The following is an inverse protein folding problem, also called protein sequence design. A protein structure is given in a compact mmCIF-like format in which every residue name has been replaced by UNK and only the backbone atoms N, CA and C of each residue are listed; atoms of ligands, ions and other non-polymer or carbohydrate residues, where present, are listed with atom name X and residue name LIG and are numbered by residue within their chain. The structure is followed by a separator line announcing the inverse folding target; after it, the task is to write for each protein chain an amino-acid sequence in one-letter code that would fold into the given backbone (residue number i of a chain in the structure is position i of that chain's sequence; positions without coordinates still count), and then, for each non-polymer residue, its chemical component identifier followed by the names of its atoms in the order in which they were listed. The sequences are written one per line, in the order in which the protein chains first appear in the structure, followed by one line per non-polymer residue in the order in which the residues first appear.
data_IF_564152676541
#
_entry.id   IF_564152676541
#
_cell.length_a   1.000
_cell.length_b   1.000
_cell.length_c   1.000
_cell.angle_alpha   90.00
_cell.angle_beta   90.00
_cell.angle_gamma   90.00
#
_symmetry.space_group_name_H-M   'P 1'
#
loop_
_entity.id
_entity.type
_entity.pdbx_description
1 polymer ?
#
# COMPACT_ATOMS: atom_id res chain seq x y z
N UNK A 1 -4.03 8.21 -16.91
CA UNK A 1 -4.97 6.82 -16.62
C UNK A 1 -6.58 7.62 -16.42
N UNK A 2 -7.10 7.32 -17.75
CA UNK A 2 -8.48 7.57 -17.90
C UNK A 2 -9.22 6.47 -18.04
N UNK A 3 -8.51 5.51 -18.20
CA UNK A 3 -9.50 4.25 -19.07
C UNK A 3 -10.81 2.87 -17.96
N UNK A 4 -11.04 3.73 -16.81
CA UNK A 4 -11.99 3.19 -16.13
C UNK A 4 -13.11 3.79 -15.24
N UNK A 5 -12.97 5.69 -15.78
CA UNK A 5 -14.28 5.97 -15.20
C UNK A 5 -15.39 6.25 -16.08
N UNK A 6 -16.01 5.57 -17.32
CA UNK A 6 -16.99 5.73 -18.13
C UNK A 6 -17.83 4.53 -17.83
N UNK A 7 -18.01 3.83 -17.10
CA UNK A 7 -18.75 2.18 -16.85
C UNK A 7 -20.34 3.23 -16.35
N UNK A 8 -20.46 4.49 -15.68
CA UNK A 8 -21.51 4.88 -15.38
C UNK A 8 -22.33 5.71 -16.59
N UNK A 9 -23.43 5.24 -16.82
CA UNK A 9 -24.12 6.12 -17.95
C UNK A 9 -23.94 7.55 -17.73
N UNK A 10 -24.04 7.92 -18.89
CA UNK A 10 -23.48 9.53 -19.16
C UNK A 10 -24.63 10.72 -18.91
N UNK A 11 -25.57 10.47 -17.89
CA UNK A 11 -26.17 11.51 -17.40
C UNK A 11 -26.08 12.36 -15.95
N UNK A 12 -24.73 12.00 -15.66
CA UNK A 12 -24.01 12.66 -14.40
C UNK A 12 -22.69 12.91 -14.67
N UNK A 13 -21.99 13.55 -15.09
CA UNK A 13 -20.53 13.69 -15.07
C UNK A 13 -19.64 13.32 -14.12
N UNK A 14 -20.46 14.17 -12.78
CA UNK A 14 -19.87 14.25 -11.85
C UNK A 14 -19.98 13.58 -10.70
N UNK A 15 -20.97 12.63 -10.73
CA UNK A 15 -20.62 11.75 -10.11
C UNK A 15 -19.85 10.92 -10.01
N UNK A 16 -19.23 10.38 -8.98
CA UNK A 16 -17.91 9.80 -8.53
C UNK A 16 -18.92 8.08 -9.26
N UNK A 17 -17.38 7.19 -9.20
CA UNK A 17 -17.26 5.73 -9.42
C UNK A 17 -17.43 5.08 -8.02
N UNK A 18 -17.93 3.85 -7.32
CA UNK A 18 -17.92 3.33 -6.45
C UNK A 18 -16.55 3.13 -5.83
N UNK A 19 -15.47 2.79 -7.16
CA UNK A 19 -14.65 2.32 -7.03
C UNK A 19 -13.20 3.47 -6.29
N UNK A 20 -14.05 4.79 -6.88
CA UNK A 20 -13.00 5.84 -6.22
C UNK A 20 -13.71 6.35 -4.63
N UNK A 21 -14.76 5.97 -4.47
CA UNK A 21 -15.94 6.08 -2.85
C UNK A 21 -14.76 5.25 -2.30
N UNK A 22 -15.06 3.91 -2.83
CA UNK A 22 -13.92 3.04 -1.86
C UNK A 22 -13.01 3.34 -1.54
N UNK A 23 -12.07 3.33 -2.52
CA UNK A 23 -10.54 3.76 -2.49
C UNK A 23 -10.21 5.36 -1.36
N UNK A 24 -10.57 6.15 -1.58
CA UNK A 24 -10.74 7.17 0.01
C UNK A 24 -11.05 6.79 1.01
N UNK A 25 -11.81 5.68 1.38
CA UNK A 25 -12.22 5.13 2.72
C UNK A 25 -10.93 4.25 3.09
N UNK A 26 -10.99 3.88 2.18
CA UNK A 26 -9.37 2.53 2.36
C UNK A 26 -7.86 3.64 2.89
N UNK A 27 -8.02 4.90 1.56
CA UNK A 27 -6.60 5.53 1.89
C UNK A 27 -6.88 5.84 3.98
N UNK A 28 -8.17 6.36 4.08
CA UNK A 28 -8.39 7.12 5.51
C UNK A 28 -8.06 5.63 6.37
N UNK A 29 -8.81 4.30 6.46
CA UNK A 29 -8.60 3.23 7.59
C UNK A 29 -7.08 3.36 7.34
N UNK A 30 -6.35 3.34 6.12
CA UNK A 30 -4.66 3.03 6.26
C UNK A 30 -4.23 3.96 7.88
N UNK A 31 -4.60 4.97 7.53
CA UNK A 31 -3.93 6.39 8.25
C UNK A 31 -3.72 5.99 9.54
N UNK A 32 -4.80 5.45 10.66
CA UNK A 32 -4.77 4.91 11.94
C UNK A 32 -3.49 4.01 12.38
N UNK A 33 -3.53 2.93 11.37
CA UNK A 33 -2.15 2.40 11.65
C UNK A 33 -1.41 2.50 11.78
N UNK A 34 -0.54 3.38 10.35
CA UNK A 34 0.46 4.01 10.12
C UNK A 34 1.13 5.40 10.79
N UNK A 35 0.03 6.06 11.90
CA UNK A 35 0.26 6.63 12.91
C UNK A 35 0.80 6.12 13.70
N UNK A 36 0.01 5.36 14.35
CA UNK A 36 0.20 4.24 15.42
C UNK A 36 2.12 3.66 15.30
N UNK A 37 2.14 2.78 14.13
CA UNK A 37 3.32 2.69 14.16
C UNK A 37 4.84 3.60 14.04
N UNK A 38 4.34 4.71 13.27
CA UNK A 38 5.43 6.06 13.49
C UNK A 38 5.32 5.86 14.57
N UNK A 39 4.20 6.37 15.64
CA UNK A 39 4.21 7.20 16.89
C UNK A 39 4.94 5.83 17.90
N UNK A 40 4.88 4.26 17.46
CA UNK A 40 5.67 3.60 18.14
C UNK A 40 7.31 3.27 18.24
N UNK A 41 7.23 3.46 16.79
CA UNK A 41 9.09 3.98 15.95
C UNK A 41 9.86 5.11 17.03
N UNK A 42 9.14 6.38 16.87
CA UNK A 42 9.76 7.22 17.47
C UNK A 42 9.69 7.28 19.20
N UNK A 43 8.68 6.53 20.14
CA UNK A 43 8.83 6.44 21.53
C UNK A 43 10.16 5.15 21.24
N UNK A 44 10.47 4.54 20.68
CA UNK A 44 11.73 3.98 21.17
C UNK A 44 13.01 5.15 21.06
N UNK A 45 13.15 5.91 20.51
CA UNK A 45 13.89 7.17 20.79
C UNK A 45 13.74 8.42 21.81
N UNK A 46 12.54 8.70 21.86
CA UNK A 46 11.82 9.59 22.96
C UNK A 46 11.20 9.12 24.02
N UNK A 47 11.23 8.14 24.77
CA UNK A 47 10.13 7.77 25.72
C UNK A 47 9.62 8.31 26.51
N UNK A 48 9.82 9.46 27.11
CA UNK A 48 9.12 10.33 28.25
C UNK A 48 7.76 10.91 27.61
N UNK A 49 8.07 11.36 26.33
CA UNK A 49 6.79 12.26 25.68
C UNK A 49 5.97 11.12 24.94
N UNK A 50 6.20 10.75 24.49
CA UNK A 50 5.75 9.91 23.54
C UNK A 50 4.84 8.53 24.06
N UNK A 51 5.39 8.15 25.22
CA UNK A 51 5.20 6.66 25.42
C UNK A 51 3.17 7.39 26.24
N UNK A 52 3.01 8.32 26.44
CA UNK A 52 1.55 8.80 26.66
C UNK A 52 0.73 8.85 25.61
N UNK A 53 1.55 9.59 24.88
CA UNK A 53 0.63 9.12 23.07
C UNK A 53 0.53 7.88 22.64
N UNK A 54 1.16 7.14 22.70
CA UNK A 54 1.42 5.98 22.25
C UNK A 54 -0.21 4.94 22.86
N UNK A 55 0.36 5.57 24.36
CA UNK A 55 -0.93 4.70 25.72
C UNK A 55 -2.71 4.91 24.87
N UNK A 56 -2.19 6.57 24.79
CA UNK A 56 -3.45 7.19 24.20
C UNK A 56 -3.58 7.54 22.44
N UNK A 57 -3.34 6.57 21.67
CA UNK A 57 -2.78 6.81 20.62
C UNK A 57 -4.54 7.05 19.39
N UNK A 58 -5.40 6.40 19.92
CA UNK A 58 -7.24 6.51 19.58
C UNK A 58 -7.71 8.46 19.96
N UNK A 59 -7.23 8.80 21.06
CA UNK A 59 -7.69 10.16 21.33
C UNK A 59 -6.39 11.04 20.45
N UNK A 60 -5.32 11.15 20.45
CA UNK A 60 -4.36 11.53 19.57
C UNK A 60 -4.30 11.38 18.51
N UNK A 61 -5.53 10.22 17.58
CA UNK A 61 -5.53 10.17 16.35
C UNK A 61 -6.55 11.00 15.99
N UNK A 62 -7.59 10.47 16.84
CA UNK A 62 -9.10 11.74 16.57
C UNK A 62 -8.96 12.72 16.68
N UNK A 63 -7.94 13.40 17.86
CA UNK A 63 -7.31 14.96 17.80
C UNK A 63 -6.79 15.33 16.12
N UNK A 64 -5.88 14.59 16.10
CA UNK A 64 -5.43 15.02 14.83
C UNK A 64 -6.04 14.89 13.59
N UNK A 65 -6.72 13.78 13.56
CA UNK A 65 -7.84 14.38 12.19
C UNK A 65 -9.15 15.07 12.36
N UNK A 66 -9.45 15.18 13.49
CA UNK A 66 -10.45 16.19 13.56
C UNK A 66 -9.85 17.78 13.66
N UNK A 67 -8.88 17.58 13.52
CA UNK A 67 -7.53 19.22 13.04
C UNK A 67 -7.76 19.30 11.81
N UNK A 68 -6.79 18.38 11.04
CA UNK A 68 -6.97 17.99 9.59
C UNK A 68 -8.31 18.07 8.71
N UNK A 69 -8.97 17.36 9.07
CA UNK A 69 -10.80 17.32 8.89
C UNK A 69 -10.86 18.70 8.68
N UNK A 70 -10.79 19.68 9.60
CA UNK A 70 -11.66 20.29 10.02
C UNK A 70 -10.90 21.47 8.70
N UNK A 71 -9.89 21.69 8.52
CA UNK A 71 -9.06 22.32 7.96
C UNK A 71 -9.82 22.06 6.51
N UNK A 72 -9.22 21.15 5.88
CA UNK A 72 -9.73 20.48 4.64
C UNK A 72 -11.64 20.66 4.48
N UNK A 73 -12.49 20.42 5.46
CA UNK A 73 -13.49 20.89 4.96
C UNK A 73 -14.24 22.34 4.73
N UNK A 74 -13.23 23.27 5.33
CA UNK A 74 -13.45 24.55 5.65
C UNK A 74 -12.61 25.38 4.57
N UNK A 75 -11.76 24.97 4.14
CA UNK A 75 -11.09 25.65 2.47
C UNK A 75 -11.34 24.70 1.27
N UNK A 76 -11.61 23.37 1.47
CA UNK A 76 -11.72 22.71 -0.06
C UNK A 76 -13.04 22.05 -0.19
N UNK A 77 -13.83 22.39 1.16
CA UNK A 77 -15.57 21.34 0.84
C UNK A 77 -15.76 20.27 1.22
N UNK A 78 -14.34 19.38 1.60
CA UNK A 78 -14.34 17.89 1.26
C UNK A 78 -13.30 17.15 2.29
N UNK A 79 -13.03 16.29 2.81
CA UNK A 79 -12.92 15.64 3.96
C UNK A 79 -10.93 15.69 3.17
N UNK A 80 -9.76 15.26 3.75
CA UNK A 80 -8.87 14.88 3.64
C UNK A 80 -8.77 14.07 1.98
N UNK A 81 -8.86 12.83 2.59
CA UNK A 81 -9.19 11.44 1.71
C UNK A 81 -10.08 11.82 0.38
N UNK A 82 -11.40 12.64 0.48
CA UNK A 82 -11.90 12.88 -0.70
C UNK A 82 -11.54 13.90 -1.50
N UNK A 83 -10.57 14.85 -0.87
CA UNK A 83 -9.61 15.93 -1.85
C UNK A 83 -8.72 14.86 -2.89
N UNK A 84 -8.18 14.25 -1.99
CA UNK A 84 -6.98 13.63 -2.44
C UNK A 84 -7.42 12.63 -3.59
N UNK A 85 -8.48 12.31 -3.96
CA UNK A 85 -9.00 11.82 -5.02
C UNK A 85 -9.83 12.91 -5.85
N UNK A 86 -9.95 14.25 -5.42
CA UNK A 86 -10.48 15.14 -6.46
C UNK A 86 -11.68 15.56 -6.41
N UNK A 87 -12.77 14.95 -5.17
CA UNK A 87 -13.86 14.99 -4.44
C UNK A 87 -14.19 15.69 -3.54
N UNK A 88 -15.53 16.41 -3.75
CA UNK A 88 -15.76 17.59 -2.31
C UNK A 88 -17.22 17.13 -2.00
N UNK A 89 -17.65 17.93 -0.89
CA UNK A 89 -19.03 17.53 -0.56
C UNK A 89 -20.30 18.31 -0.86
N UNK A 90 -21.54 18.15 -0.93
CA UNK A 90 -22.27 19.15 -1.66
C UNK A 90 -23.31 19.30 -1.04
N UNK A 91 -23.93 19.73 -0.11
CA UNK A 91 -25.49 19.89 0.30
C UNK A 91 -26.61 19.25 -0.56
N UNK A 92 -27.71 18.16 -0.53
CA UNK A 92 -28.24 18.18 -1.46
C UNK A 92 -29.54 18.75 -1.41
N UNK A 93 -29.78 19.52 -0.37
CA UNK A 93 -30.65 20.95 -0.37
C UNK A 93 -30.28 21.82 -1.49
N UNK A 94 -29.50 22.19 -1.29
CA UNK A 94 -28.33 23.00 -2.52
C UNK A 94 -29.12 22.42 -4.24
N UNK A 95 -28.34 21.09 -4.04
CA UNK A 95 -28.48 20.64 -5.41
C UNK A 95 -29.44 20.50 -6.11
N UNK A 96 -30.80 20.13 -5.20
CA UNK A 96 -32.48 19.81 -5.46
C UNK A 96 -32.99 20.82 -5.91
N UNK A 97 -32.63 22.14 -4.94
CA UNK A 97 -32.85 23.54 -5.80
C UNK A 97 -32.05 23.94 -6.96
N UNK A 98 -31.41 23.76 -7.30
CA UNK A 98 -30.88 23.91 -8.53
C UNK A 98 -30.36 23.11 -9.47
N UNK A 99 -31.41 22.06 -9.33
CA UNK A 99 -31.03 20.50 -9.70
C UNK A 99 -30.80 20.60 -11.54
N UNK A 100 -30.95 21.80 -12.33
CA UNK A 100 -30.66 21.34 -13.76
C UNK A 100 -29.80 21.90 -13.70
N UNK A 101 -28.64 22.30 -13.57
CA UNK A 101 -27.25 23.44 -13.65
C UNK A 101 -26.14 22.04 -14.23
N UNK A 102 -26.15 20.86 -12.59
CA UNK A 102 -24.63 20.18 -12.68
C UNK A 102 -25.33 18.68 -13.36
N UNK A 103 -26.24 18.93 -13.70
CA UNK A 103 -27.41 17.41 -14.66
C UNK A 103 -26.50 17.17 -16.14
N UNK A 104 -26.14 18.87 -16.21
CA UNK A 104 -25.37 19.10 -17.38
C UNK A 104 -23.75 18.50 -18.09
N UNK A 105 -24.70 17.94 -19.27
CA UNK A 105 -22.97 17.48 -20.18
C UNK A 105 -21.88 18.00 -19.73
N UNK A 106 -20.33 18.03 -19.97
CA UNK A 106 -19.33 18.04 -19.34
C UNK A 106 -18.61 19.49 -20.59
N UNK A 107 -19.59 19.97 -21.38
CA UNK A 107 -19.52 21.03 -22.14
C UNK A 107 -20.23 22.06 -22.36
N UNK A 108 -21.20 22.48 -21.66
CA UNK A 108 -22.22 23.39 -21.09
C UNK A 108 -21.56 25.10 -20.29
N UNK A 109 -21.21 26.38 -20.85
CA UNK A 109 -20.25 26.54 -19.89
C UNK A 109 -20.71 27.62 -18.79
N UNK A 110 -22.22 26.95 -18.33
CA UNK A 110 -22.48 27.58 -16.78
C UNK A 110 -22.32 26.88 -15.80
N UNK A 111 -21.36 26.40 -15.53
CA UNK A 111 -20.70 25.17 -14.42
C UNK A 111 -21.11 26.52 -13.39
N UNK A 112 -22.04 26.46 -12.64
CA UNK A 112 -22.01 27.09 -11.12
C UNK A 112 -20.80 26.99 -10.25
N UNK A 113 -20.44 27.50 -9.66
CA UNK A 113 -19.57 27.42 -8.38
C UNK A 113 -20.73 26.82 -7.48
N UNK A 114 -20.54 25.96 -6.77
CA UNK A 114 -21.14 25.13 -5.65
C UNK A 114 -20.67 25.97 -4.44
N UNK A 115 -21.34 26.41 -3.67
CA UNK A 115 -21.64 27.16 -2.40
C UNK A 115 -20.56 26.58 -0.98
N UNK A 116 -19.55 27.27 -0.45
CA UNK A 116 -19.00 26.52 0.68
C UNK A 116 -20.10 25.76 1.38
N UNK A 117 -19.63 24.91 2.24
CA UNK A 117 -20.14 23.67 3.09
C UNK A 117 -20.85 24.73 4.26
N UNK A 118 -22.00 24.93 4.69
CA UNK A 118 -22.59 25.66 6.17
C UNK A 118 -21.98 24.95 7.22
N UNK A 119 -21.72 25.71 8.40
CA UNK A 119 -21.40 25.32 9.32
C UNK A 119 -21.81 24.66 10.39
N UNK A 120 -23.32 24.20 10.01
CA UNK A 120 -23.85 23.23 10.42
C UNK A 120 -23.44 22.02 9.43
N UNK A 121 -23.17 21.58 8.36
CA UNK A 121 -22.67 20.92 7.75
C UNK A 121 -21.36 20.24 7.79
N UNK A 122 -20.78 21.07 8.39
CA UNK A 122 -19.55 21.00 8.48
C UNK A 122 -19.09 20.40 9.90
N UNK A 123 -20.02 20.89 11.26
CA UNK A 123 -20.17 20.26 12.13
C UNK A 123 -20.35 18.74 12.09
N UNK A 124 -21.40 18.78 11.69
CA UNK A 124 -22.15 17.02 11.32
C UNK A 124 -21.48 15.85 10.79
N UNK A 125 -20.87 16.40 9.49
CA UNK A 125 -19.39 15.99 8.57
C UNK A 125 -18.50 15.81 9.59
N UNK A 126 -18.06 16.55 10.36
CA UNK A 126 -16.65 16.08 11.25
C UNK A 126 -17.35 14.89 12.46
N UNK A 127 -18.43 15.33 12.70
CA UNK A 127 -18.89 14.36 13.52
C UNK A 127 -19.40 12.36 12.83
N UNK A 128 -19.32 12.79 12.18
CA UNK A 128 -19.39 11.53 10.99
C UNK A 128 -18.02 10.45 10.54
N UNK A 129 -17.26 11.61 10.30
CA UNK A 129 -15.84 11.63 10.14
C UNK A 129 -14.88 11.09 11.06
N UNK A 130 -14.41 11.53 12.18
CA UNK A 130 -14.08 11.60 13.26
C UNK A 130 -14.62 10.51 14.43
N UNK A 131 -15.79 10.99 14.97
CA UNK A 131 -16.55 11.19 16.32
C UNK A 131 -17.25 9.62 15.85
N UNK A 132 -17.81 9.65 14.91
CA UNK A 132 -18.41 8.00 14.67
C UNK A 132 -17.33 6.90 14.23
N UNK A 133 -16.14 6.86 13.49
CA UNK A 133 -15.41 5.48 13.77
C UNK A 133 -14.65 5.63 15.16
N UNK A 134 -14.49 6.94 15.69
CA UNK A 134 -13.57 6.94 17.21
C UNK A 134 -14.47 6.63 18.02
N UNK A 135 -16.17 6.73 17.99
CA UNK A 135 -16.91 5.41 19.11
C UNK A 135 -17.30 4.36 18.51
N UNK A 136 -17.29 3.90 17.38
CA UNK A 136 -17.06 2.75 16.88
C UNK A 136 -16.07 1.68 17.41
N UNK A 137 -14.37 2.14 17.25
CA UNK A 137 -13.30 1.64 17.82
C UNK A 137 -13.23 1.88 18.98
N UNK A 138 -13.98 2.61 19.76
CA UNK A 138 -14.17 2.06 21.30
C UNK A 138 -15.31 1.29 22.00
N UNK A 139 -16.25 1.09 21.31
CA UNK A 139 -17.36 -0.30 20.98
C UNK A 139 -16.49 -1.36 21.05
N UNK A 140 -15.69 -1.63 19.78
CA UNK A 140 -15.67 -2.91 19.09
C UNK A 140 -14.24 -3.17 20.51
N UNK A 141 -13.02 -2.31 21.49
CA UNK A 141 -12.26 -2.32 22.54
C UNK A 141 -12.69 -3.18 23.22
N UNK A 142 -14.02 -1.93 23.75
CA UNK A 142 -14.92 -2.71 25.06
C UNK A 142 -15.47 -3.75 24.81
N UNK A 143 -16.29 -4.42 23.92
CA UNK A 143 -16.20 -5.51 23.39
C UNK A 143 -15.19 -6.68 23.37
N UNK A 144 -14.33 -6.31 23.12
CA UNK A 144 -13.53 -7.11 23.03
C UNK A 144 -13.02 -7.55 24.60
N UNK A 145 -13.19 -6.16 25.24
CA UNK A 145 -12.31 -6.21 26.93
C UNK A 145 -13.38 -7.24 27.70
N UNK A 146 -14.91 -7.16 27.53
CA UNK A 146 -15.60 -7.48 27.43
C UNK A 146 -16.23 -9.43 27.61
N UNK A 147 -15.96 -9.24 26.25
CA UNK A 147 -15.95 -10.60 25.56
C UNK A 147 -15.03 -11.70 26.24
N UNK A 148 -13.81 -11.13 26.95
CA UNK A 148 -12.43 -11.64 26.56
C UNK A 148 -11.81 -12.24 25.73
N UNK A 149 -10.41 -12.37 25.50
CA UNK A 149 -9.72 -12.96 24.58
C UNK A 149 -10.75 -14.58 24.73
N UNK A 150 -11.02 -14.48 23.53
CA UNK A 150 -11.80 -15.66 23.28
C UNK A 150 -11.12 -17.01 22.70
N UNK A 151 -10.17 -17.53 24.20
CA UNK A 151 -9.29 -18.69 23.99
C UNK A 151 -10.75 -19.72 24.25
N UNK A 152 -10.81 -20.67 23.65
CA UNK A 152 -11.65 -21.35 22.94
C UNK A 152 -12.09 -22.46 23.71
N UNK A 153 -11.15 -22.28 24.96
CA UNK A 153 -11.56 -23.24 26.30
C UNK A 153 -12.17 -22.68 27.72
N UNK A 154 -12.35 -20.67 27.21
CA UNK A 154 -12.90 -20.25 29.01
C UNK A 154 -14.12 -19.53 28.81
N UNK A 155 -14.85 -19.65 28.14
CA UNK A 155 -15.73 -18.67 28.10
C UNK A 155 -17.06 -19.24 29.03
N UNK A 156 -16.56 -20.46 29.50
CA UNK A 156 -17.64 -20.27 30.24
C UNK A 156 -17.41 -20.53 31.56
N UNK A 157 -16.22 -20.27 32.18
CA UNK A 157 -15.34 -20.23 33.58
C UNK A 157 -16.16 -18.52 34.47
N UNK A 158 -16.08 -17.60 33.19
CA UNK A 158 -16.46 -16.20 33.68
C UNK A 158 -17.96 -16.09 33.88
N UNK A 159 -18.70 -17.00 32.18
CA UNK A 159 -19.99 -16.62 32.55
C UNK A 159 -20.78 -17.41 33.81
N UNK A 160 -19.89 -18.61 34.09
CA UNK A 160 -20.59 -19.13 35.91
C UNK A 160 -20.30 -18.27 36.57
N UNK A 161 -19.07 -17.96 37.05
CA UNK A 161 -18.69 -16.55 37.96
C UNK A 161 -19.87 -15.68 37.98
N UNK A 162 -19.97 -14.80 36.98
CA UNK A 162 -21.40 -14.02 36.79
C UNK A 162 -22.31 -14.50 36.96
N UNK A 163 -22.72 -15.82 36.79
CA UNK A 163 -24.31 -16.58 37.28
C UNK A 163 -24.39 -16.58 38.50
N UNK A 164 -23.26 -17.20 39.13
CA UNK A 164 -23.04 -17.05 40.23
C UNK A 164 -23.08 -16.23 41.76
N UNK A 165 -22.67 -14.86 41.02
CA UNK A 165 -22.70 -13.49 41.87
C UNK A 165 -24.47 -13.26 42.01
N UNK A 166 -24.63 -13.33 40.72
CA UNK A 166 -26.36 -13.01 40.24
C UNK A 166 -27.07 -14.04 40.77
N UNK A 167 -27.05 -15.26 41.64
CA UNK A 167 -27.70 -16.03 42.20
C UNK A 167 -27.15 -15.55 43.97
N UNK A 168 -26.64 -14.97 44.29
CA UNK A 168 -26.08 -14.95 45.90
C UNK A 168 -26.41 -13.68 46.21
N UNK A 169 -27.33 -13.49 47.16
CA UNK A 169 -28.64 -12.76 47.88
C UNK A 169 -27.72 -11.16 48.16
N UNK A 170 -26.41 -11.55 48.56
CA UNK A 170 -25.75 -10.64 49.38
C UNK A 170 -25.16 -9.45 48.75
N UNK A 171 -24.99 -9.76 47.10
CA UNK A 171 -24.32 -8.75 46.22
C UNK A 171 -25.08 -7.40 46.21
N UNK A 172 -24.09 -6.44 45.77
CA UNK A 172 -25.07 -4.74 46.07
C UNK A 172 -25.86 -4.94 44.45
N UNK A 173 -26.96 -3.96 44.47
CA UNK A 173 -27.78 -4.18 43.44
C UNK A 173 -27.45 -3.77 41.94
N UNK A 174 -26.05 -2.55 42.18
CA UNK A 174 -24.93 -2.03 41.53
C UNK A 174 -24.46 -2.60 41.27
N UNK A 175 -24.06 -3.88 41.20
CA UNK A 175 -22.99 -4.76 40.66
C UNK A 175 -23.60 -5.83 39.98
N UNK A 176 -24.91 -6.57 40.53
CA UNK A 176 -25.71 -6.92 39.53
C UNK A 176 -26.65 -6.15 38.70
N UNK A 177 -26.59 -4.88 38.09
CA UNK A 177 -27.18 -4.39 37.01
C UNK A 177 -26.08 -4.30 36.01
N UNK A 178 -24.61 -3.67 36.66
CA UNK A 178 -23.69 -3.97 35.50
C UNK A 178 -23.46 -5.03 35.39
N UNK A 179 -23.60 -6.18 36.05
CA UNK A 179 -23.10 -7.23 35.22
C UNK A 179 -24.32 -7.99 34.15
N UNK A 180 -25.45 -7.39 34.11
CA UNK A 180 -26.76 -7.76 33.06
C UNK A 180 -26.65 -6.78 31.89
N UNK A 181 -26.07 -5.11 32.00
CA UNK A 181 -25.67 -4.79 31.42
C UNK A 181 -24.37 -4.93 30.11
N UNK A 182 -23.53 -6.10 31.07
CA UNK A 182 -22.06 -6.72 30.45
C UNK A 182 -22.85 -7.74 29.80
N UNK A 183 -23.91 -8.63 30.15
CA UNK A 183 -24.59 -9.97 29.49
C UNK A 183 -25.13 -9.08 28.02
N UNK A 184 -26.23 -8.01 28.40
CA UNK A 184 -26.79 -7.43 27.32
C UNK A 184 -25.86 -6.85 26.37
N UNK A 185 -25.07 -6.32 26.58
CA UNK A 185 -23.75 -6.28 25.71
C UNK A 185 -23.32 -6.99 24.92
N UNK A 186 -22.86 -7.72 25.46
CA UNK A 186 -22.13 -8.81 24.64
C UNK A 186 -23.20 -9.47 23.71
N UNK A 187 -24.23 -9.89 24.09
CA UNK A 187 -25.56 -9.89 23.52
C UNK A 187 -26.06 -9.48 22.33
N UNK A 188 -25.74 -7.96 22.36
CA UNK A 188 -26.72 -6.87 21.29
C UNK A 188 -25.57 -6.60 20.25
N UNK A 189 -24.27 -6.32 20.82
CA UNK A 189 -23.32 -5.67 19.90
C UNK A 189 -23.02 -6.55 18.73
N UNK A 190 -23.42 -8.13 18.09
CA UNK A 190 -22.33 -8.45 16.87
C UNK A 190 -23.94 -8.01 16.41
N UNK A 191 -25.12 -8.16 16.60
CA UNK A 191 -26.23 -7.60 15.91
C UNK A 191 -26.07 -6.04 15.04
N UNK A 192 -25.44 -5.08 16.31
CA UNK A 192 -25.53 -3.87 16.15
C UNK A 192 -24.33 -3.54 14.70
N UNK A 193 -23.16 -4.39 15.34
CA UNK A 193 -22.23 -4.45 14.25
C UNK A 193 -22.89 -4.92 12.75
N UNK A 194 -23.56 -6.30 12.74
CA UNK A 194 -23.44 -6.69 11.71
C UNK A 194 -24.85 -5.50 11.14
N UNK A 195 -25.75 -4.91 11.58
CA UNK A 195 -26.41 -3.82 11.47
C UNK A 195 -25.95 -2.59 10.26
N UNK A 196 -24.61 -2.18 11.27
CA UNK A 196 -23.68 -1.48 10.81
C UNK A 196 -22.85 -1.64 9.29
N UNK A 197 -22.43 -3.01 9.40
CA UNK A 197 -21.97 -3.11 7.94
C UNK A 197 -23.26 -3.61 6.84
N UNK A 198 -23.98 -4.10 7.11
CA UNK A 198 -25.18 -4.58 6.23
C UNK A 198 -25.95 -3.35 5.33
N UNK A 199 -25.76 -2.11 6.37
CA UNK A 199 -26.39 -0.92 6.25
C UNK A 199 -25.88 -0.33 5.04
N UNK A 200 -24.43 -0.61 5.54
CA UNK A 200 -22.93 0.48 4.33
C UNK A 200 -23.16 -0.52 2.86
N UNK A 201 -23.38 -2.14 3.07
CA UNK A 201 -23.41 -2.89 2.24
C UNK A 201 -24.89 -2.15 1.53
N UNK A 202 -26.01 -2.39 1.86
CA UNK A 202 -26.52 -2.11 1.05
C UNK A 202 -27.01 -0.54 0.14
N UNK A 203 -26.21 0.24 1.23
CA UNK A 203 -26.46 1.34 0.08
C UNK A 203 -25.53 1.73 -1.11
N UNK A 204 -23.94 0.49 -1.02
CA UNK A 204 -22.94 0.43 -2.06
C UNK A 204 -24.04 -0.30 -2.83
N UNK A 205 -24.85 -1.35 -3.06
CA UNK A 205 -25.77 -1.84 -3.76
C UNK A 205 -26.90 -0.88 -4.14
N UNK A 206 -27.11 -0.33 -3.69
CA UNK A 206 -28.46 0.56 -4.05
C UNK A 206 -27.51 2.14 -5.17
N UNK A 207 -26.59 2.38 -4.24
CA UNK A 207 -25.69 3.44 -5.30
C UNK A 207 -25.24 2.62 -6.72
N UNK A 208 -24.59 1.59 -7.01
CA UNK A 208 -24.59 1.14 -7.93
C UNK A 208 -25.55 0.64 -9.23
N UNK A 209 -27.14 0.20 -8.67
CA UNK A 209 -28.14 0.25 -9.10
C UNK A 209 -28.81 1.68 -9.38
N UNK A 210 -28.04 2.81 -9.17
CA UNK A 210 -28.35 4.35 -9.44
C UNK A 210 -29.72 4.66 -8.92
N UNK A 211 -30.31 4.11 -7.79
CA UNK A 211 -31.50 3.94 -6.98
C UNK A 211 -31.18 5.19 -5.91
N UNK A 212 -29.92 5.29 -5.30
CA UNK A 212 -29.55 6.57 -4.40
C UNK A 212 -28.59 7.05 -5.05
N UNK A 213 -28.39 8.38 -4.41
CA UNK A 213 -27.53 9.01 -4.64
C UNK A 213 -26.71 9.51 -4.07
N UNK A 214 -26.58 8.30 -2.71
CA UNK A 214 -25.66 8.38 -1.20
C UNK A 214 -25.35 7.12 -1.56
N UNK A 215 -23.60 7.09 -1.12
CA UNK A 215 -22.91 5.72 -1.12
C UNK A 215 -23.44 5.15 0.54
N UNK A 216 -23.57 6.11 1.92
CA UNK A 216 -23.25 5.73 3.16
C UNK A 216 -24.54 5.95 3.86
N UNK A 217 -25.14 5.04 4.67
CA UNK A 217 -26.16 5.83 5.55
C UNK A 217 -26.24 7.10 6.20
N UNK A 218 -24.77 7.35 6.62
CA UNK A 218 -24.39 8.64 7.19
C UNK A 218 -24.66 9.58 6.60
N UNK A 219 -23.92 9.33 5.33
CA UNK A 219 -24.59 10.45 4.59
C UNK A 219 -25.50 11.07 3.68
N UNK A 220 -26.22 10.22 3.87
CA UNK A 220 -27.83 10.20 3.78
C UNK A 220 -28.32 11.03 5.23
N UNK A 221 -28.45 10.65 6.37
CA UNK A 221 -29.06 11.50 7.77
C UNK A 221 -28.42 12.82 7.78
N UNK A 222 -27.23 13.05 7.31
CA UNK A 222 -26.35 14.24 7.13
C UNK A 222 -27.11 15.37 5.93
N UNK A 223 -27.55 14.81 4.80
CA UNK A 223 -27.95 15.34 3.69
C UNK A 223 -26.86 15.57 2.97
N UNK A 224 -26.12 15.05 2.61
CA UNK A 224 -24.69 15.70 1.81
C UNK A 224 -23.84 14.14 0.73
N UNK A 225 -24.40 15.07 -0.30
CA UNK A 225 -23.56 14.15 -1.13
C UNK A 225 -22.44 14.18 -2.20
N UNK A 226 -21.42 13.23 -1.75
CA UNK A 226 -20.12 13.86 -2.71
C UNK A 226 -20.23 13.69 -4.03
N UNK A 227 -19.29 14.90 -4.70
CA UNK A 227 -19.53 14.89 -6.32
C UNK A 227 -17.80 14.85 -6.73
N UNK A 228 -17.39 14.96 -7.81
CA UNK A 228 -16.08 15.07 -8.55
C UNK A 228 -16.10 16.58 -8.45
N UNK A 229 -14.49 17.32 -8.28
CA UNK A 229 -14.22 18.59 -8.53
C UNK A 229 -14.37 19.02 -10.07
N UNK A 230 -15.03 19.98 -10.34
CA UNK A 230 -14.80 20.79 -11.32
C UNK A 230 -14.04 21.42 -11.85
N UNK A 231 -13.43 21.85 -13.05
CA UNK A 231 -12.98 22.88 -13.42
C UNK A 231 -13.00 24.32 -13.17
N UNK A 232 -14.09 24.50 -12.71
CA UNK A 232 -14.67 25.94 -11.53
C UNK A 232 -14.11 26.14 -10.69
N UNK A 233 -14.28 24.90 -9.79
CA UNK A 233 -13.70 24.34 -8.29
C UNK A 233 -12.01 24.51 -8.07
N UNK A 234 -11.39 23.92 -8.97
CA UNK A 234 -9.70 24.32 -8.84
C UNK A 234 -9.66 25.69 -9.35
N UNK A 235 -9.92 26.67 -10.02
CA UNK A 235 -9.59 27.73 -9.86
C UNK A 235 -10.10 28.63 -9.24
N UNK A 236 -11.02 28.34 -8.58
CA UNK A 236 -11.82 29.14 -7.12
C UNK A 236 -10.29 29.10 -6.28
N UNK A 237 -10.17 27.62 -5.67
CA UNK A 237 -9.39 27.03 -5.07
C UNK A 237 -7.63 27.86 -5.28
N UNK A 238 -7.90 28.07 -6.43
CA UNK A 238 -6.06 28.80 -6.81
C UNK A 238 -6.57 30.44 -6.82
N UNK A 239 -7.44 30.92 -7.02
CA UNK A 239 -7.66 32.18 -6.74
C UNK A 239 -7.36 32.62 -5.55
N UNK A 240 -8.14 31.66 -4.60
CA UNK A 240 -8.06 32.04 -2.92
C UNK A 240 -7.04 31.89 -2.30
N UNK A 241 -5.71 30.72 -2.91
CA UNK A 241 -4.27 30.57 -2.47
C UNK A 241 -3.39 31.70 -2.67
N UNK A 242 -3.77 32.50 -4.01
CA UNK A 242 -3.10 33.41 -4.14
C UNK A 242 -3.40 35.16 -3.30
N UNK A 243 -4.56 35.08 -2.86
CA UNK A 243 -5.04 36.02 -2.06
C UNK A 243 -4.57 35.82 -0.56
N UNK A 244 -4.87 34.55 -0.28
CA UNK A 244 -3.62 34.05 0.96
C UNK A 244 -2.56 34.21 1.00
N UNK A 245 -1.62 34.34 -0.16
CA UNK A 245 -0.28 34.05 0.45
C UNK A 245 0.27 35.89 -0.01
N UNK A 246 -1.23 36.45 -0.90
CA UNK A 246 -0.61 37.61 -0.47
C UNK A 246 -0.82 38.72 0.71
N UNK A 247 -1.95 38.07 1.48
CA UNK A 247 -2.31 38.97 2.93
C UNK A 247 -1.66 38.28 3.81
N UNK A 248 -1.00 36.85 3.76
CA UNK A 248 0.02 36.53 4.86
C UNK A 248 1.39 37.38 4.87
N UNK A 249 1.96 37.94 4.04
CA UNK A 249 3.12 38.53 4.03
C UNK A 249 3.14 40.08 4.40
N UNK A 250 1.82 40.22 4.78
CA UNK A 250 1.55 41.79 5.19
C UNK A 250 0.69 41.78 6.81
N UNK A 251 0.22 40.30 7.35
CA UNK A 251 0.26 40.03 8.78
C UNK A 251 0.65 39.67 9.74
N UNK A 252 1.93 39.42 8.91
CA UNK A 252 3.41 38.76 9.49
C UNK A 252 3.69 39.22 11.20
N UNK A 253 2.87 40.50 11.41
CA UNK A 253 3.88 40.94 12.90
C UNK A 253 3.07 41.50 13.57
N UNK A 254 1.92 40.88 13.70
CA UNK A 254 1.18 40.73 15.29
C UNK A 254 0.96 39.69 15.88
N UNK A 255 0.65 38.31 15.65
CA UNK A 255 0.40 36.98 16.37
C UNK A 255 1.22 36.19 16.06
N UNK A 256 2.11 35.39 16.91
CA UNK A 256 2.79 34.29 16.66
C UNK A 256 1.38 32.84 16.43
N UNK A 257 0.79 33.00 17.41
CA UNK A 257 -0.32 32.14 16.92
C UNK A 257 -1.03 32.11 15.92
N UNK A 258 -1.77 33.04 15.29
CA UNK A 258 -1.61 33.27 13.25
C UNK A 258 -0.58 32.64 12.76
N UNK A 259 0.71 32.78 13.63
CA UNK A 259 1.40 32.18 12.47
C UNK A 259 1.68 31.19 12.27
N UNK A 260 1.95 29.70 13.48
CA UNK A 260 1.45 28.84 13.81
C UNK A 260 0.08 27.89 13.03
N UNK A 261 -0.66 28.86 13.14
CA UNK A 261 -1.72 28.41 12.42
C UNK A 261 -1.32 28.54 10.75
N UNK A 262 -0.63 29.46 10.46
CA UNK A 262 -0.46 29.68 8.96
C UNK A 262 0.15 28.22 8.34
N UNK A 263 1.26 28.21 9.25
CA UNK A 263 2.63 27.09 9.25
C UNK A 263 1.90 26.06 8.70
N UNK A 264 1.01 25.71 9.84
CA UNK A 264 0.56 24.35 10.04
C UNK A 264 -0.44 23.95 8.77
N UNK A 265 -1.47 25.31 8.18
CA UNK A 265 -2.09 25.00 7.20
C UNK A 265 -1.46 24.71 6.09
N UNK A 266 0.26 25.38 5.81
CA UNK A 266 0.42 25.17 4.56
C UNK A 266 1.45 23.73 4.83
N UNK A 267 1.73 23.23 5.82
CA UNK A 267 2.32 22.20 5.62
C UNK A 267 0.83 20.84 5.63
N UNK A 268 -0.33 21.34 6.00
CA UNK A 268 -1.17 20.60 6.14
C UNK A 268 -1.41 20.33 4.39
N UNK A 269 -1.64 21.32 3.88
CA UNK A 269 -1.70 21.52 2.18
C UNK A 269 -0.54 20.30 1.71
N UNK A 270 0.54 20.77 1.85
CA UNK A 270 1.72 19.84 1.70
C UNK A 270 1.80 18.27 1.60
N UNK A 271 0.76 17.70 2.76
CA UNK A 271 0.46 16.23 3.02
C UNK A 271 -0.24 15.64 1.52
N UNK A 272 -0.79 16.66 0.65
CA UNK A 272 -1.15 15.69 -0.52
C UNK A 272 -0.40 15.69 -1.18
N UNK A 273 0.78 16.54 -1.31
CA UNK A 273 1.91 16.05 -2.60
C UNK A 273 3.17 15.43 -1.90
N UNK A 274 3.34 15.49 -0.38
CA UNK A 274 4.08 14.57 0.07
C UNK A 274 3.85 12.74 0.30
N UNK A 275 2.74 12.54 0.52
CA UNK A 275 2.28 11.45 0.45
C UNK A 275 2.12 10.51 -1.25
N UNK A 276 1.82 10.81 -2.35
CA UNK A 276 1.89 10.36 -3.67
C UNK A 276 3.62 10.42 -4.30
N UNK A 277 4.36 11.26 -3.00
CA UNK A 277 5.84 11.86 -4.11
C UNK A 277 6.97 10.41 -3.07
N UNK A 278 6.31 10.36 -1.68
CA UNK A 278 6.55 9.16 -0.47
C UNK A 278 6.40 7.73 -1.12
N UNK A 279 5.19 7.63 -1.87
CA UNK A 279 4.98 6.38 -2.18
C UNK A 279 5.57 6.02 -3.71
N UNK A 280 5.86 7.07 -4.22
CA UNK A 280 7.02 6.79 -5.49
C UNK A 280 8.24 6.52 -5.19
N UNK A 281 8.52 7.28 -4.08
CA UNK A 281 9.99 7.45 -3.49
C UNK A 281 10.52 5.92 -3.02
N UNK A 282 9.05 5.58 -2.13
CA UNK A 282 9.20 3.97 -2.00
C UNK A 282 9.15 3.03 -2.89
N UNK A 283 8.69 3.04 -3.91
CA UNK A 283 8.46 2.09 -5.01
C UNK A 283 9.99 2.37 -5.66
N UNK A 284 10.30 3.74 -5.47
CA UNK A 284 11.84 3.85 -6.10
C UNK A 284 12.87 3.32 -5.33
N UNK A 285 12.59 3.19 -4.23
CA UNK A 285 13.54 2.42 -3.05
C UNK A 285 13.31 0.83 -3.47
N UNK A 286 11.81 0.60 -3.40
CA UNK A 286 11.79 -0.95 -3.85
C UNK A 286 12.76 -1.42 -4.67
N UNK A 287 12.42 -0.62 -6.23
CA UNK A 287 12.97 -0.92 -7.30
C UNK A 287 14.60 -1.02 -6.82
N UNK A 288 14.82 0.37 -6.44
CA UNK A 288 16.28 0.40 -6.13
C UNK A 288 17.19 -0.89 -5.42
N UNK A 289 16.61 -1.07 -4.03
CA UNK A 289 17.13 -2.42 -3.49
C UNK A 289 16.69 -3.78 -4.15
N UNK A 290 15.93 -4.00 -5.29
CA UNK A 290 15.91 -5.16 -5.97
C UNK A 290 16.49 -5.33 -7.49
N UNK A 291 16.87 -3.80 -7.66
CA UNK A 291 17.75 -4.22 -8.64
C UNK A 291 19.06 -4.61 -8.23
N UNK A 292 19.78 -5.41 -9.68
CA UNK A 292 21.30 -5.88 -9.62
C UNK A 292 22.02 -4.33 -9.21
N UNK A 293 21.57 -3.33 -9.38
CA UNK A 293 22.76 -2.26 -9.05
C UNK A 293 23.01 -1.81 -7.54
N UNK A 294 22.05 -2.50 -7.05
CA UNK A 294 22.76 -2.48 -5.29
C UNK A 294 23.31 -3.60 -5.12
N UNK A 295 22.81 -4.93 -5.77
CA UNK A 295 23.86 -6.06 -5.75
C UNK A 295 24.97 -6.26 -6.08
N UNK A 296 25.52 -5.56 -6.87
CA UNK A 296 26.45 -4.89 -7.71
C UNK A 296 27.69 -4.32 -7.28
N UNK A 297 27.01 -3.30 -6.58
CA UNK A 297 28.11 -2.43 -5.79
C UNK A 297 28.80 -3.09 -4.14
N UNK A 298 28.55 -4.47 -4.28
CA UNK A 298 29.61 -5.24 -3.29
C UNK A 298 30.60 -6.06 -4.00
N UNK A 299 31.47 -5.44 -4.31
CA UNK A 299 32.98 -6.09 -4.30
C UNK A 299 33.33 -7.55 -3.06
N UNK A 300 33.17 -8.07 -3.93
CA UNK A 300 33.46 -9.38 -2.77
C UNK A 300 33.05 -9.52 -1.35
N UNK A 301 31.95 -10.29 -1.11
CA UNK A 301 31.72 -11.35 -0.27
C UNK A 301 30.73 -11.94 -0.31
N UNK A 302 31.11 -13.34 -1.45
CA UNK A 302 29.99 -14.52 -0.95
C UNK A 302 29.32 -14.22 0.69
N UNK A 303 28.00 -14.16 0.59
CA UNK A 303 26.83 -14.15 1.48
C UNK A 303 26.53 -15.34 1.45
N UNK A 304 27.05 -15.87 2.19
CA UNK A 304 26.69 -17.26 2.78
C UNK A 304 25.04 -17.99 3.02
N UNK A 305 24.04 -17.38 2.61
CA UNK A 305 22.31 -17.50 2.90
C UNK A 305 21.42 -17.81 1.86
N UNK A 306 22.05 -17.84 0.73
CA UNK A 306 21.06 -17.43 -0.13
C UNK A 306 21.67 -18.78 -1.37
N UNK A 307 22.18 -19.96 -1.46
CA UNK A 307 22.73 -20.75 -2.14
C UNK A 307 22.17 -21.91 -2.59
N UNK A 308 20.64 -21.69 -2.73
CA UNK A 308 20.08 -22.86 -2.62
C UNK A 308 19.86 -23.17 -4.33
N UNK A 309 20.14 -22.41 -4.88
CA UNK A 309 19.81 -22.56 -6.85
C UNK A 309 20.86 -22.60 -7.81
N UNK A 310 22.17 -22.07 -7.49
CA UNK A 310 23.24 -22.22 -8.33
C UNK A 310 24.09 -23.83 -8.71
N UNK A 311 23.17 -24.01 -9.71
CA UNK A 311 23.44 -25.28 -10.26
C UNK A 311 24.87 -25.42 -10.50
N UNK A 312 25.91 -26.60 -9.67
CA UNK A 312 26.74 -26.60 -9.63
C UNK A 312 27.43 -26.72 -11.16
N UNK A 313 28.23 -26.29 -11.61
CA UNK A 313 28.96 -26.33 -12.93
C UNK A 313 28.85 -27.88 -13.50
N UNK A 314 28.41 -28.19 -14.44
CA UNK A 314 28.60 -29.32 -15.12
C UNK A 314 30.17 -30.24 -14.19
N UNK A 315 30.19 -31.74 -13.92
CA UNK A 315 31.02 -32.50 -13.39
C UNK A 315 32.40 -32.53 -15.08
N UNK A 316 33.18 -32.46 -14.95
CA UNK A 316 34.26 -32.88 -15.99
C UNK A 316 33.93 -34.46 -16.43
N UNK A 317 34.12 -34.88 -17.82
CA UNK A 317 33.93 -35.59 -18.25
C UNK A 317 35.13 -36.45 -17.85
N UNK A 318 34.92 -37.91 -17.63
CA UNK A 318 36.16 -38.65 -16.83
C UNK A 318 37.37 -38.72 -18.50
N UNK A 319 38.21 -39.46 -18.13
CA UNK A 319 38.72 -40.11 -19.08
C UNK A 319 38.43 -41.72 -19.34
N UNK A 320 38.06 -42.03 -20.17
CA UNK A 320 37.88 -43.45 -20.31
C UNK A 320 38.78 -44.38 -20.41
N UNK A 321 38.71 -45.90 -20.14
CA UNK A 321 40.25 -46.55 -19.59
C UNK A 321 40.84 -46.78 -21.82
N UNK A 322 39.73 -46.99 -22.11
CA UNK A 322 40.18 -47.48 -23.92
C UNK A 322 40.77 -45.94 -24.83
N UNK A 323 40.28 -44.93 -23.95
CA UNK A 323 41.12 -43.28 -24.56
C UNK A 323 43.06 -43.40 -24.24
N UNK A 324 43.15 -42.45 -24.95
CA UNK A 324 44.49 -41.89 -24.58
C UNK A 324 44.89 -40.88 -23.26
N UNK A 325 45.37 -41.70 -22.43
CA UNK A 325 46.31 -40.90 -21.46
C UNK A 325 46.42 -39.71 -21.60
N UNK A 326 45.53 -38.90 -20.81
CA UNK A 326 46.31 -37.33 -20.49
C UNK A 326 47.39 -37.29 -20.40
N UNK A 327 48.22 -36.11 -20.74
CA UNK A 327 49.10 -35.89 -20.47
C UNK A 327 49.57 -34.93 -19.32
N UNK A 328 50.31 -35.50 -18.22
CA UNK A 328 50.81 -34.66 -16.98
C UNK A 328 51.24 -33.02 -17.15
N UNK A 329 51.76 -32.87 -17.90
CA UNK A 329 51.99 -31.05 -18.73
C UNK A 329 51.00 -30.38 -19.20
N UNK A 330 50.30 -29.12 -18.70
CA UNK A 330 49.20 -28.39 -18.88
C UNK A 330 49.73 -28.05 -20.36
N UNK A 331 48.66 -27.75 -21.06
CA UNK A 331 48.64 -27.18 -22.26
C UNK A 331 49.86 -28.14 -23.56
N UNK A 332 49.69 -29.42 -23.32
CA UNK A 332 50.45 -30.30 -23.96
C UNK A 332 48.92 -30.98 -24.95
N UNK A 333 49.25 -31.42 -26.03
CA UNK A 333 48.84 -32.33 -27.08
C UNK A 333 48.34 -33.86 -26.74
N UNK A 334 47.36 -34.53 -25.73
CA UNK A 334 47.35 -35.73 -25.59
C UNK A 334 47.94 -36.40 -27.14
N UNK A 335 47.36 -36.26 -28.24
CA UNK A 335 48.03 -37.31 -29.46
C UNK A 335 49.93 -36.81 -29.95
N UNK A 336 49.72 -35.61 -30.01
CA UNK A 336 50.78 -35.40 -30.80
C UNK A 336 52.13 -35.11 -29.46
N UNK A 337 51.60 -35.10 -28.30
CA UNK A 337 52.17 -34.62 -27.12
C UNK A 337 53.30 -33.77 -27.16
N UNK A 338 52.80 -32.51 -28.54
CA UNK A 338 53.44 -31.09 -28.46
C UNK A 338 52.88 -30.20 -28.03
N UNK A 339 53.87 -29.31 -27.06
CA UNK A 339 53.41 -28.37 -26.46
C UNK A 339 54.18 -26.90 -26.61
N UNK A 340 53.37 -26.22 -26.93
CA UNK A 340 52.20 -25.26 -26.79
C UNK A 340 51.12 -26.38 -27.85
N UNK A 341 50.22 -26.54 -27.60
CA UNK A 341 49.01 -26.82 -27.98
C UNK A 341 49.34 -25.68 -29.08
N UNK A 342 49.19 -26.74 -30.70
CA UNK A 342 48.97 -25.22 -31.76
C UNK A 342 47.84 -25.52 -32.23
N UNK A 343 47.09 -24.45 -32.30
CA UNK A 343 45.72 -24.20 -32.95
C UNK A 343 44.85 -24.69 -31.69
N UNK A 344 44.47 -24.51 -30.70
CA UNK A 344 43.87 -25.49 -29.65
C UNK A 344 42.11 -25.19 -29.99
N UNK A 345 41.65 -26.64 -29.95
CA UNK A 345 40.63 -27.32 -30.40
C UNK A 345 40.06 -28.10 -29.05
N UNK A 346 38.97 -28.11 -28.86
CA UNK A 346 37.80 -28.62 -28.07
C UNK A 346 36.63 -29.48 -28.75
N UNK A 347 36.92 -30.42 -27.85
CA UNK A 347 35.94 -31.38 -28.22
C UNK A 347 34.89 -31.40 -27.32
N UNK A 348 33.17 -31.86 -28.04
CA UNK A 348 32.28 -31.46 -26.40
C UNK A 348 32.78 -32.50 -25.24
N UNK A 349 33.86 -33.55 -25.42
CA UNK A 349 33.84 -33.83 -24.20
C UNK A 349 34.54 -32.61 -22.87
N UNK A 350 35.32 -31.75 -23.43
CA UNK A 350 36.21 -30.82 -23.06
C UNK A 350 37.04 -30.50 -23.11
N UNK A 351 37.81 -31.71 -23.57
CA UNK A 351 39.34 -31.99 -23.61
C UNK A 351 40.14 -31.19 -24.94
N UNK A 352 40.66 -30.37 -25.14
CA UNK A 352 41.25 -29.73 -26.03
C UNK A 352 42.74 -30.42 -26.68
N UNK A 353 43.23 -30.46 -27.53
CA UNK A 353 43.93 -30.68 -28.27
C UNK A 353 44.38 -29.75 -29.92
N UNK A 354 45.63 -30.16 -30.09
CA UNK A 354 45.58 -29.80 -32.03
C UNK A 354 44.58 -29.70 -33.02
N UNK A 355 44.37 -28.40 -33.70
CA UNK A 355 43.70 -29.04 -34.50
C UNK A 355 43.45 -29.53 -35.53
N UNK A 356 44.67 -29.54 -35.85
CA UNK A 356 45.33 -31.01 -37.21
C UNK A 356 44.91 -32.27 -36.33
N UNK A 357 45.39 -32.55 -35.21
CA UNK A 357 45.09 -33.96 -34.56
C UNK A 357 44.30 -34.30 -34.23
N UNK A 358 42.99 -33.74 -33.66
CA UNK A 358 41.59 -33.69 -33.85
C UNK A 358 40.86 -33.62 -34.92
N UNK A 359 40.53 -32.82 -36.05
CA UNK A 359 39.88 -33.21 -36.89
C UNK A 359 40.43 -34.93 -37.71
N UNK A 360 41.90 -35.13 -37.82
CA UNK A 360 42.13 -36.50 -38.73
C UNK A 360 41.46 -37.65 -37.64
N UNK A 361 41.63 -37.16 -35.96
CA UNK A 361 41.10 -38.25 -35.29
C UNK A 361 39.60 -38.83 -35.42
N UNK A 362 38.77 -37.53 -35.36
CA UNK A 362 37.70 -37.86 -35.52
C UNK A 362 37.15 -37.98 -36.72
N UNK A 363 37.80 -38.08 -37.82
CA UNK A 363 37.68 -38.07 -39.37
C UNK A 363 37.90 -39.63 -39.30
N UNK A 364 38.53 -40.73 -39.23
CA UNK A 364 38.92 -41.75 -38.63
C UNK A 364 37.99 -42.42 -37.89
N UNK A 365 37.50 -42.15 -36.77
CA UNK A 365 36.88 -42.78 -35.57
C UNK A 365 35.76 -42.42 -35.08
N UNK A 366 35.17 -40.82 -35.83
CA UNK A 366 33.85 -40.41 -35.47
C UNK A 366 33.97 -40.29 -33.63
N UNK A 367 35.17 -40.26 -33.00
CA UNK A 367 35.30 -40.21 -31.14
C UNK A 367 36.26 -39.24 -30.76
N UNK A 368 35.82 -38.99 -29.16
CA UNK A 368 37.06 -37.85 -28.53
C UNK A 368 38.28 -39.00 -28.68
N UNK A 369 39.00 -39.15 -28.67
CA UNK A 369 40.40 -39.64 -28.24
C UNK A 369 40.85 -40.19 -26.54
N UNK A 370 40.06 -39.07 -25.72
CA UNK A 370 40.45 -39.66 -24.51
C UNK A 370 38.83 -39.87 -24.07
N UNK A 371 37.99 -39.54 -24.32
CA UNK A 371 37.06 -39.85 -23.32
C UNK A 371 35.79 -40.55 -23.85
N UNK A 372 36.28 -41.05 -25.45
CA UNK A 372 35.39 -42.21 -26.27
C UNK A 372 34.30 -42.15 -26.62
N UNK A 373 33.69 -40.71 -26.64
CA UNK A 373 32.27 -40.08 -26.63
C UNK A 373 32.70 -39.88 -28.14
N UNK A 374 31.31 -40.62 -28.55
CA UNK A 374 30.80 -40.10 -30.15
C UNK A 374 30.91 -38.60 -30.39
N UNK A 375 31.63 -38.08 -31.93
CA UNK A 375 31.88 -36.65 -31.93
C UNK A 375 31.29 -36.99 -32.99
N UNK A 376 31.00 -36.18 -34.14
CA UNK A 376 30.30 -35.82 -35.64
C UNK A 376 30.99 -34.21 -36.09
N UNK A 377 31.81 -34.48 -37.19
CA UNK A 377 32.72 -33.85 -37.67
C UNK A 377 32.04 -32.27 -37.87
N UNK A 378 30.51 -32.26 -38.61
CA UNK A 378 30.42 -30.93 -38.97
C UNK A 378 29.51 -30.40 -37.19
N UNK A 379 30.19 -29.94 -36.18
CA UNK A 379 29.68 -29.21 -35.17
C UNK A 379 30.40 -30.08 -33.88
N UNK A 380 31.61 -30.67 -34.18
CA UNK A 380 31.94 -31.15 -32.82
C UNK A 380 33.22 -30.76 -32.46
N UNK A 381 33.58 -29.53 -33.22
CA UNK A 381 35.35 -29.01 -33.22
C UNK A 381 35.29 -27.53 -33.07
N UNK A 382 35.12 -27.14 -31.42
CA UNK A 382 35.20 -25.52 -31.32
C UNK A 382 36.61 -24.72 -31.20
N UNK A 383 37.21 -24.18 -31.78
CA UNK A 383 38.28 -23.70 -31.87
C UNK A 383 38.32 -22.91 -30.64
N UNK A 384 39.38 -22.56 -30.13
CA UNK A 384 39.56 -21.99 -28.60
C UNK A 384 41.04 -21.05 -28.95
N UNK A 385 40.42 -19.93 -28.60
CA UNK A 385 41.39 -17.95 -28.53
C UNK A 385 41.42 -18.45 -27.33
N UNK A 386 43.16 -18.63 -26.88
CA UNK A 386 43.25 -17.41 -25.89
C UNK A 386 43.43 -16.28 -26.09
N UNK A 387 42.76 -14.88 -25.33
CA UNK A 387 42.96 -13.89 -25.01
C UNK A 387 44.61 -13.60 -25.27
N UNK A 388 44.83 -12.46 -26.47
CA UNK A 388 46.60 -12.69 -26.04
C UNK A 388 46.49 -10.99 -24.87
N UNK A 389 46.17 -11.23 -23.93
CA UNK A 389 46.14 -10.13 -23.39
C UNK A 389 46.05 -9.63 -21.55
N UNK A 390 47.64 -9.95 -21.47
CA UNK A 390 48.43 -9.35 -20.32
C UNK A 390 49.84 -9.13 -20.19
#
# INVERSE_FOLDING_TARGET
MEFMSAIGSQEDAYRPSLFELVAQEKLRELLQPAVQYLTAVYAQRYPRLLIRLVNHHEEFYAILMLLVERHYLKEWSGSFAENFYGLKRVSTAYLDSKGSQYALPAGAASQGQTPALTPQEIRRSLLVLVGLPYVKCRLDLLYQQVSGDASVLGTNEQEEIEDEQLADPTTPVRQQLKIRLIKLFRRFYPYVNFAYYASGLVYNVLYLFNKTKYYSPWLHLIGVQIKRMSMADYRAAYEKQDITSNAASKALWRSPLRLLSGTLSKVIDFLKVLLPMSIFFFKFLEWWYSSEFARSGGTGNYGEEEDEKLIPPPEPTKPDPRGTKVPSKPNTCPLCSTSPINNPTALPSGYVFCYTCAYRYVEEHNRCPVSWIKVDLDGGLTKVYADSGL
#
